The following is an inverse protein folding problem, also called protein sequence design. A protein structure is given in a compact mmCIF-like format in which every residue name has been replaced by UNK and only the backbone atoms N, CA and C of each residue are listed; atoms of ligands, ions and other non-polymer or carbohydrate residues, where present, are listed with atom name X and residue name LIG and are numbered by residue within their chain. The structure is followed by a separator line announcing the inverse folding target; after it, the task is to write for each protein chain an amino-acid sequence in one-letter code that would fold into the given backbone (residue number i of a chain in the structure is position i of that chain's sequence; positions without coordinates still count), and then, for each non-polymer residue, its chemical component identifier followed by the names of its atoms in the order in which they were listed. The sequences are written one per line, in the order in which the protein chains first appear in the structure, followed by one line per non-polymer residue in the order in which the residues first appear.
data_IF_343336208427
#
_entry.id   IF_343336208427
#
_cell.length_a   1.000
_cell.length_b   1.000
_cell.length_c   1.000
_cell.angle_alpha   90.00
_cell.angle_beta   90.00
_cell.angle_gamma   90.00
#
_symmetry.space_group_name_H-M   'P 1'
#
loop_
_entity.id
_entity.type
_entity.pdbx_description
1 polymer ?
#
# COMPACT_ATOMS: atom_id res chain seq x y z
N UNK A 1 16.88 3.92 8.61
CA UNK A 1 17.74 3.92 7.88
C UNK A 1 17.35 2.83 6.97
N UNK A 2 18.36 2.23 5.58
CA UNK A 2 18.17 0.98 5.26
C UNK A 2 18.48 -0.15 6.25
N UNK A 3 19.66 -0.16 7.09
CA UNK A 3 20.29 -0.89 7.85
C UNK A 3 19.18 -0.97 8.96
N UNK A 4 17.95 -0.33 9.48
CA UNK A 4 17.51 -0.79 10.45
C UNK A 4 16.82 -2.16 10.16
N UNK A 5 16.88 -2.86 11.88
CA UNK A 5 16.28 -3.71 12.24
C UNK A 5 14.39 -3.60 12.34
N UNK A 6 14.28 -5.10 12.12
CA UNK A 6 13.36 -4.69 12.13
C UNK A 6 12.25 -5.97 12.65
N UNK A 7 11.00 -5.96 13.10
CA UNK A 7 10.12 -7.22 13.56
C UNK A 7 9.15 -6.85 13.59
N UNK A 8 8.31 -7.96 13.01
CA UNK A 8 6.38 -7.71 13.08
C UNK A 8 5.95 -8.41 13.99
N UNK A 9 4.96 -7.37 14.97
CA UNK A 9 4.57 -7.58 16.35
C UNK A 9 3.19 -6.99 15.77
N UNK A 10 2.21 -7.82 16.63
CA UNK A 10 1.05 -7.20 17.00
C UNK A 10 0.82 -6.03 17.45
N UNK A 11 -0.61 -4.97 17.23
CA UNK A 11 0.01 -3.85 17.76
C UNK A 11 0.06 -3.44 18.87
N UNK A 12 -0.77 -4.51 19.79
CA UNK A 12 -0.89 -4.45 21.68
C UNK A 12 0.69 -5.02 21.82
N UNK A 13 1.38 -5.52 20.81
CA UNK A 13 3.11 -5.59 21.55
C UNK A 13 4.30 -4.78 21.33
N UNK A 14 3.75 -3.71 20.71
CA UNK A 14 4.73 -2.34 20.07
C UNK A 14 5.77 -2.17 21.08
N UNK A 15 7.46 -2.40 20.87
CA UNK A 15 8.20 -2.41 22.03
C UNK A 15 8.25 -0.85 22.07
N UNK A 16 8.80 -0.33 23.27
CA UNK A 16 8.65 0.95 23.39
C UNK A 16 9.85 1.36 22.68
N UNK A 17 10.03 2.86 22.25
CA UNK A 17 11.45 3.54 21.23
C UNK A 17 11.52 2.99 19.95
N UNK A 18 10.80 2.02 19.40
CA UNK A 18 10.72 1.45 17.75
C UNK A 18 9.26 2.68 17.74
N UNK A 19 9.21 2.78 15.84
CA UNK A 19 8.21 3.26 14.93
C UNK A 19 7.94 1.79 14.08
N UNK A 20 6.64 2.39 13.89
CA UNK A 20 5.99 2.02 13.06
C UNK A 20 5.61 2.18 11.53
N UNK A 21 6.52 1.30 10.37
CA UNK A 21 7.28 1.39 9.05
C UNK A 21 6.28 1.16 8.01
N UNK A 22 5.38 -0.01 8.44
CA UNK A 22 5.03 -1.00 7.38
C UNK A 22 3.25 -1.62 7.99
N UNK A 23 2.41 -2.28 7.55
CA UNK A 23 1.47 -2.81 7.60
C UNK A 23 2.04 -4.47 7.96
N UNK A 24 1.74 -5.01 8.87
CA UNK A 24 2.17 -6.74 8.89
C UNK A 24 1.47 -7.96 8.20
N UNK A 25 1.72 -8.85 8.16
CA UNK A 25 0.77 -9.62 7.08
C UNK A 25 -0.63 -10.24 7.50
N UNK A 26 -0.71 -10.17 8.62
CA UNK A 26 -2.04 -10.29 9.33
C UNK A 26 -3.32 -9.04 9.05
N UNK A 27 -2.73 -7.52 8.76
CA UNK A 27 -3.29 -6.79 8.19
C UNK A 27 -3.89 -6.47 6.94
N UNK A 28 -2.61 -7.23 6.04
CA UNK A 28 -2.60 -7.63 4.78
C UNK A 28 -3.68 -8.93 4.24
N UNK A 29 -3.79 -9.74 5.05
CA UNK A 29 -4.91 -10.91 4.60
C UNK A 29 -6.01 -9.87 5.51
N UNK A 30 -6.35 -9.32 6.38
CA UNK A 30 -7.80 -8.62 6.65
C UNK A 30 -8.36 -7.92 5.09
N UNK A 31 -7.58 -6.91 4.86
CA UNK A 31 -7.53 -5.72 3.79
C UNK A 31 -8.13 -6.37 2.51
N UNK A 32 -6.85 -7.82 2.40
CA UNK A 32 -7.45 -8.39 1.14
C UNK A 32 -8.80 -9.11 1.26
N UNK A 33 -9.42 -9.60 2.26
CA UNK A 33 -10.56 -9.94 2.03
C UNK A 33 -11.74 -8.95 2.05
N UNK A 34 -11.55 -7.52 2.88
CA UNK A 34 -12.53 -6.78 2.56
C UNK A 34 -12.52 -6.46 1.24
N UNK A 35 -11.35 -5.83 0.25
CA UNK A 35 -11.30 -5.46 -0.74
C UNK A 35 -11.81 -6.16 -1.91
N UNK A 36 -11.89 -7.42 -1.65
CA UNK A 36 -11.92 -8.65 -2.96
C UNK A 36 -13.92 -7.93 -3.12
N UNK A 37 -14.79 -7.58 -1.71
CA UNK A 37 -16.18 -8.03 -1.58
C UNK A 37 -16.23 -6.28 -2.07
N UNK A 38 -15.27 -5.35 -2.36
CA UNK A 38 -15.72 -3.64 -2.88
C UNK A 38 -15.66 -3.62 -3.53
N UNK A 39 -16.79 -3.33 -4.69
CA UNK A 39 -17.23 -3.01 -6.06
C UNK A 39 -16.45 -1.79 -6.60
N UNK A 40 -15.64 -0.81 -6.15
CA UNK A 40 -14.83 0.06 -6.20
C UNK A 40 -13.94 0.34 -5.45
N UNK A 41 -12.79 0.63 -5.39
CA UNK A 41 -11.66 0.51 -4.71
C UNK A 41 -10.91 2.36 -4.95
N UNK A 42 -10.90 2.64 -4.02
CA UNK A 42 -9.88 4.16 -4.42
C UNK A 42 -8.60 3.93 -3.07
N UNK A 43 -7.84 3.94 -3.95
CA UNK A 43 -6.61 3.60 -2.91
C UNK A 43 -5.12 4.94 -2.88
N UNK A 44 -5.43 5.85 -1.96
CA UNK A 44 -4.19 6.93 -1.99
C UNK A 44 -3.30 6.88 -0.90
N UNK A 45 -2.00 6.96 -0.81
CA UNK A 45 -1.24 6.49 0.44
C UNK A 45 -0.89 5.07 0.31
N UNK A 46 0.82 5.09 0.23
CA UNK A 46 1.38 3.74 0.50
C UNK A 46 1.18 3.18 1.79
N UNK A 47 1.58 2.22 2.15
CA UNK A 47 1.05 1.74 3.80
C UNK A 47 2.56 1.89 4.35
N UNK A 48 3.38 1.91 3.93
CA UNK A 48 4.62 1.88 5.16
C UNK A 48 5.56 2.87 4.01
N UNK A 49 6.86 2.90 4.72
CA UNK A 49 7.97 3.94 3.81
C UNK A 49 8.67 3.12 2.88
N UNK A 50 7.47 3.04 1.86
CA UNK A 50 8.23 1.95 0.64
C UNK A 50 9.44 2.22 0.28
N UNK A 51 9.61 3.76 0.00
CA UNK A 51 11.13 4.17 -0.32
C UNK A 51 12.36 3.61 0.28
N UNK A 52 11.62 2.77 1.12
CA UNK A 52 12.84 1.88 1.87
C UNK A 52 12.69 0.29 1.39
N UNK A 53 13.08 -0.19 0.50
CA UNK A 53 13.56 -1.87 -0.13
C UNK A 53 12.20 -2.64 1.69
N UNK A 54 13.27 -2.72 2.50
CA UNK A 54 12.74 -3.53 3.85
C UNK A 54 11.49 -3.24 4.39
N UNK A 55 10.82 -2.24 3.94
CA UNK A 55 9.57 -1.59 4.83
C UNK A 55 8.21 -1.13 3.50
N UNK A 56 8.76 -1.50 2.35
CA UNK A 56 7.74 -1.66 1.53
C UNK A 56 6.97 -2.84 1.28
N UNK A 57 7.40 -3.59 1.53
CA UNK A 57 6.23 -5.24 1.57
C UNK A 57 4.76 -4.87 1.35
N UNK A 58 4.02 -4.19 2.60
CA UNK A 58 2.19 -3.58 3.00
C UNK A 58 2.33 -3.20 1.57
N UNK A 59 2.74 -2.14 1.03
CA UNK A 59 2.78 -0.88 -0.08
C UNK A 59 2.38 -2.01 -1.57
N UNK A 60 3.15 -2.76 -1.92
CA UNK A 60 3.92 -3.62 -2.88
C UNK A 60 2.64 -4.89 -2.30
N UNK A 61 1.97 -5.65 -1.41
CA UNK A 61 1.17 -6.57 -1.44
C UNK A 61 -0.33 -5.69 -1.59
N UNK A 62 -0.49 -4.61 -1.50
CA UNK A 62 -1.49 -3.82 -1.51
C UNK A 62 -1.45 -3.55 -3.16
N UNK A 63 -0.71 -3.05 -3.64
CA UNK A 63 -0.62 -3.14 -4.88
C UNK A 63 -0.65 -3.89 -6.00
N UNK A 64 -0.31 -5.19 -5.84
CA UNK A 64 -0.62 -6.79 -6.42
C UNK A 64 -2.26 -6.94 -6.49
N UNK A 65 -2.62 -6.68 -5.00
CA UNK A 65 -3.76 -7.22 -4.91
C UNK A 65 -4.64 -6.18 -5.51
N UNK A 66 -4.49 -5.26 -5.73
CA UNK A 66 -5.78 -4.18 -6.18
C UNK A 66 -5.61 -4.73 -7.51
N UNK A 67 -4.34 -4.64 -8.20
CA UNK A 67 -3.87 -5.15 -9.78
C UNK A 67 -4.54 -5.93 -9.86
N UNK A 68 -5.52 -6.95 -9.43
CA UNK A 68 -5.83 -8.73 -9.58
C UNK A 68 -7.03 -8.86 -9.27
N UNK A 69 -7.91 -7.66 -8.53
CA UNK A 69 -9.28 -7.48 -8.27
C UNK A 69 -10.28 -7.20 -9.48
N UNK A 70 -11.18 -7.56 -9.49
CA UNK A 70 -12.28 -7.43 -10.82
C UNK A 70 -12.97 -6.20 -10.83
N UNK A 71 -13.01 -5.04 -9.67
CA UNK A 71 -13.49 -4.26 -9.07
C UNK A 71 -12.47 -3.30 -9.51
N UNK A 72 -13.70 -1.72 -9.66
CA UNK A 72 -13.10 -0.78 -10.51
C UNK A 72 -12.01 -0.31 -9.44
N UNK A 73 -10.74 -0.16 -9.81
CA UNK A 73 -9.35 0.52 -9.11
C UNK A 73 -8.98 1.77 -9.25
N UNK A 74 -8.71 3.08 -8.12
CA UNK A 74 -8.40 4.09 -8.48
C UNK A 74 -7.40 4.66 -7.81
N UNK A 75 -6.04 4.57 -7.96
CA UNK A 75 -5.05 5.33 -7.64
C UNK A 75 -5.21 6.53 -8.10
N UNK A 76 -4.77 6.91 -6.03
CA UNK A 76 -4.27 8.60 -6.43
C UNK A 76 -3.35 8.93 -5.17
N UNK A 77 -3.21 10.11 -5.59
CA UNK A 77 -1.48 10.25 -4.88
C UNK A 77 -0.51 9.98 -5.18
N UNK A 78 0.73 11.10 -5.19
CA UNK A 78 1.67 10.91 -6.34
C UNK A 78 2.84 9.79 -5.99
N UNK A 79 3.13 9.36 -3.91
CA UNK A 79 3.83 8.59 -3.85
C UNK A 79 2.86 7.30 -4.26
N UNK A 80 1.64 6.84 -4.10
CA UNK A 80 1.17 6.00 -4.45
C UNK A 80 1.35 5.12 -6.30
N UNK A 81 0.77 6.40 -6.80
CA UNK A 81 1.08 6.22 -8.32
C UNK A 81 2.58 6.00 -9.01
N UNK A 82 3.21 6.36 -8.08
CA UNK A 82 5.03 6.22 -8.36
C UNK A 82 5.11 4.62 -7.52
N UNK A 83 4.55 4.10 -6.69
CA UNK A 83 4.78 2.76 -6.10
C UNK A 83 4.55 1.99 -7.61
N UNK A 84 3.18 2.56 -7.72
CA UNK A 84 2.18 1.05 -9.10
C UNK A 84 2.98 1.62 -10.16
N UNK A 85 3.46 2.37 -10.21
CA UNK A 85 4.28 2.74 -11.90
C UNK A 85 6.01 2.21 -11.73
N UNK A 86 6.34 1.98 -10.37
CA UNK A 86 7.66 1.46 -10.80
C UNK A 86 7.36 -0.26 -10.29
N UNK A 87 6.24 -0.36 -9.63
CA UNK A 87 5.98 -2.19 -9.55
C UNK A 87 5.48 -2.73 -11.37
N UNK A 88 5.25 -1.96 -12.36
CA UNK A 88 4.76 -1.84 -13.55
C UNK A 88 3.57 -2.80 -13.82
N UNK A 89 2.63 -1.79 -12.37
CA UNK A 89 1.16 -2.26 -12.46
C UNK A 89 0.17 -1.91 -12.67
N UNK A 90 0.34 -0.14 -13.64
CA UNK A 90 -0.28 0.51 -13.28
C UNK A 90 -1.14 0.35 -14.79
N UNK A 91 -0.79 -0.49 -15.42
CA UNK A 91 -1.70 -0.98 -16.80
C UNK A 91 -2.77 -2.09 -16.48
N UNK A 92 -2.35 -2.32 -15.21
CA UNK A 92 -3.72 -3.02 -14.96
C UNK A 92 -4.46 -2.60 -13.47
N UNK A 93 -4.41 -1.25 -13.29
CA UNK A 93 -5.56 -0.34 -12.50
C UNK A 93 -6.38 0.11 -13.39
N UNK A 94 -7.59 0.89 -13.05
CA UNK A 94 -8.59 1.18 -13.83
C UNK A 94 -8.11 2.61 -13.99
N UNK A 95 -7.79 3.19 -12.95
CA UNK A 95 -7.71 4.92 -13.49
C UNK A 95 -6.26 5.20 -12.32
N UNK A 96 -5.07 5.94 -12.88
CA UNK A 96 -3.75 6.01 -12.40
C UNK A 96 -3.79 7.38 -12.30
N UNK A 97 -4.48 8.02 -11.38
CA UNK A 97 -4.28 9.91 -11.34
C UNK A 97 -2.74 10.48 -11.19
N UNK A 98 -2.43 11.06 -12.39
CA UNK A 98 -0.89 11.82 -12.09
C UNK A 98 -1.07 13.47 -11.31
N UNK A 99 -2.67 13.34 -10.80
CA UNK A 99 -2.83 15.09 -10.43
C UNK A 99 -2.47 15.52 -8.75
N UNK A 100 -1.65 14.34 -8.42
CA UNK A 100 -1.18 14.24 -6.91
C UNK A 100 -2.43 15.04 -6.09
N UNK A 101 -1.84 16.38 -5.44
CA UNK A 101 -2.82 17.14 -4.60
C UNK A 101 -4.08 17.53 -4.92
N UNK A 102 -4.03 17.66 -6.36
CA UNK A 102 -5.53 18.19 -7.33
C UNK A 102 -6.75 16.76 -7.11
N UNK A 103 -5.74 15.45 -6.84
CA UNK A 103 -6.93 14.51 -6.55
C UNK A 103 -7.58 14.40 -5.29
N UNK A 104 -7.33 15.41 -4.54
CA UNK A 104 -7.48 15.01 -2.84
C UNK A 104 -8.63 16.39 -2.41
N UNK A 105 -8.73 17.37 -3.65
CA UNK A 105 -9.47 18.30 -2.95
C UNK A 105 -10.76 18.44 -3.45
#
# INVERSE_FOLDING_TARGET
SPEATSKVVPVENIPSGLRIVDIGPLTIDSFSRELERCKTVFWNGPMGIYEIAQFAAGTQAMARLLANLKSTTVIGGGSTAEAVIEMKLANKMNFVSTGGGASLR
#
